data_IF_808243193740
#
_entry.id   IF_808243193740
#
_cell.length_a   1.000
_cell.length_b   1.000
_cell.length_c   1.000
_cell.angle_alpha   90.00
_cell.angle_beta   90.00
_cell.angle_gamma   90.00
#
_symmetry.space_group_name_H-M   'P 1'
#
loop_
_entity.id
_entity.type
_entity.pdbx_description
1 polymer ?
#
# COMPACT_ATOMS: atom_id res chain seq x y z
N UNK A 1 6.63 -8.03 -15.38
CA UNK A 1 7.67 -7.15 -15.86
C UNK A 1 7.25 -6.34 -14.91
N UNK A 2 7.92 -5.14 -13.94
CA UNK A 2 7.52 -4.27 -13.18
C UNK A 2 7.08 -3.26 -14.06
N UNK A 3 6.13 -2.65 -14.31
CA UNK A 3 5.47 -1.37 -14.97
C UNK A 3 5.25 0.11 -14.45
N UNK A 4 5.89 0.09 -13.42
CA UNK A 4 6.07 0.97 -12.26
C UNK A 4 7.09 0.78 -11.07
N UNK A 5 7.74 1.94 -10.59
CA UNK A 5 8.31 2.14 -9.48
C UNK A 5 7.18 3.11 -8.20
N UNK A 6 7.68 2.63 -7.12
CA UNK A 6 6.86 3.43 -6.04
C UNK A 6 7.63 3.51 -5.01
N UNK A 7 7.74 4.69 -4.32
CA UNK A 7 8.88 5.07 -3.27
C UNK A 7 8.36 6.04 -1.57
N UNK A 8 8.02 5.09 -1.08
CA UNK A 8 8.07 6.59 0.32
C UNK A 8 9.12 7.15 0.16
N UNK A 9 8.49 9.14 0.82
CA UNK A 9 9.33 9.74 1.47
C UNK A 9 10.77 9.59 1.88
N UNK A 10 9.92 8.36 3.24
CA UNK A 10 10.73 8.62 4.22
C UNK A 10 10.01 6.78 5.37
N UNK A 11 10.59 6.45 5.95
CA UNK A 11 9.88 5.73 6.91
C UNK A 11 8.44 5.49 7.91
N UNK A 12 8.52 6.81 8.36
CA UNK A 12 7.67 7.45 9.39
C UNK A 12 6.34 7.58 8.45
N UNK A 13 6.61 8.33 7.14
CA UNK A 13 5.39 7.98 6.06
C UNK A 13 4.65 6.58 5.59
N UNK A 14 5.61 5.65 5.22
CA UNK A 14 5.48 4.54 4.95
C UNK A 14 4.43 3.65 6.34
N UNK A 15 5.35 4.30 7.59
CA UNK A 15 4.52 3.53 8.74
C UNK A 15 2.97 4.15 8.69
N UNK A 16 2.92 5.44 8.94
CA UNK A 16 1.72 6.27 8.95
C UNK A 16 0.57 5.39 7.90
N UNK A 17 1.05 5.46 6.52
CA UNK A 17 0.28 5.44 5.11
C UNK A 17 -0.17 3.67 5.35
N UNK A 18 0.63 2.39 6.00
CA UNK A 18 0.55 1.32 6.27
C UNK A 18 -0.72 1.11 7.70
N UNK A 19 -0.65 2.02 8.05
CA UNK A 19 -1.18 2.07 9.49
C UNK A 19 -2.71 2.50 9.03
N UNK A 20 -2.89 3.31 8.54
CA UNK A 20 -3.98 4.33 7.60
C UNK A 20 -4.49 3.17 6.89
N UNK A 21 -3.78 2.18 6.10
CA UNK A 21 -4.72 1.13 5.01
C UNK A 21 -5.12 0.25 5.68
N UNK A 22 -4.62 -0.04 6.52
CA UNK A 22 -5.04 -1.09 7.55
C UNK A 22 -6.12 -0.96 8.56
N UNK A 23 -6.15 0.43 9.45
CA UNK A 23 -7.64 0.61 9.96
C UNK A 23 -8.79 0.66 8.35
N UNK A 24 -8.65 1.43 7.34
CA UNK A 24 -9.29 1.70 6.81
C UNK A 24 -10.22 0.71 6.52
N UNK A 25 -9.84 -0.44 6.54
CA UNK A 25 -9.49 -1.89 5.96
C UNK A 25 -10.32 -3.09 7.36
N UNK A 26 -10.44 -2.67 8.11
CA UNK A 26 -10.21 -3.38 9.12
C UNK A 26 -11.55 -4.64 9.19
N UNK A 27 -12.52 -4.37 8.80
CA UNK A 27 -13.84 -5.25 8.37
C UNK A 27 -13.39 -6.22 7.51
N UNK A 28 -12.94 -6.03 6.14
CA UNK A 28 -12.39 -6.45 5.19
C UNK A 28 -11.54 -6.98 5.57
N UNK A 29 -10.40 -7.33 6.17
CA UNK A 29 -9.11 -7.91 6.97
C UNK A 29 -9.80 -9.37 7.72
N UNK A 30 -10.76 -8.53 8.70
CA UNK A 30 -11.74 -9.95 9.40
C UNK A 30 -12.17 -10.74 8.82
N UNK A 31 -12.84 -10.51 7.59
CA UNK A 31 -13.65 -11.18 6.87
C UNK A 31 -12.91 -11.94 6.21
N UNK A 32 -11.43 -11.19 5.39
CA UNK A 32 -10.47 -12.24 4.49
C UNK A 32 -10.15 -13.20 6.02
N UNK A 33 -9.75 -13.08 6.86
CA UNK A 33 -8.76 -13.72 7.81
C UNK A 33 -10.12 -15.31 8.37
N UNK A 34 -11.33 -14.71 8.35
CA UNK A 34 -12.46 -15.45 8.87
C UNK A 34 -12.93 -16.85 7.65
N UNK A 35 -12.66 -16.11 6.84
CA UNK A 35 -13.34 -16.66 5.70
C UNK A 35 -12.99 -17.41 4.08
N UNK A 36 -11.70 -16.64 4.15
CA UNK A 36 -10.73 -17.05 2.54
C UNK A 36 -10.00 -18.03 2.67
N UNK A 37 -9.35 -18.75 1.89
CA UNK A 37 -8.19 -19.55 1.36
C UNK A 37 -6.99 -18.89 0.59
N UNK A 38 -7.19 -17.80 0.82
CA UNK A 38 -6.18 -16.82 0.03
C UNK A 38 -5.51 -16.57 0.73
N UNK A 39 -3.76 -16.86 0.59
CA UNK A 39 -3.06 -16.54 1.71
C UNK A 39 -2.25 -15.12 1.94
N UNK A 40 -3.10 -14.17 0.61
CA UNK A 40 -2.18 -12.76 0.63
C UNK A 40 -3.78 -12.09 0.54
N UNK A 41 -3.94 -10.97 1.04
CA UNK A 41 -5.14 -9.65 0.79
C UNK A 41 -4.62 -8.36 -0.04
N UNK A 42 -4.82 -8.10 -0.31
CA UNK A 42 -4.46 -6.74 -1.24
C UNK A 42 -5.31 -5.59 -0.84
N UNK A 43 -5.09 -4.49 -0.12
CA UNK A 43 -5.95 -3.47 0.52
C UNK A 43 -5.38 -2.05 0.16
N UNK A 44 -5.94 -1.13 -0.03
CA UNK A 44 -5.93 0.19 -0.42
C UNK A 44 -6.54 1.70 0.26
N UNK A 45 -6.19 2.20 0.29
CA UNK A 45 -6.75 3.62 0.77
C UNK A 45 -5.72 4.66 0.32
N UNK A 46 -7.12 6.02 0.09
CA UNK A 46 -6.58 7.62 -0.36
C UNK A 46 -6.88 8.52 0.55
N UNK A 47 -6.31 9.23 0.73
CA UNK A 47 -6.34 10.52 1.33
C UNK A 47 -5.73 11.98 0.74
N UNK A 48 -7.26 11.72 -0.04
CA UNK A 48 -7.36 13.02 -1.60
C UNK A 48 -7.28 14.75 -0.36
N UNK A 49 -7.34 14.30 0.33
CA UNK A 49 -7.43 16.50 1.13
C UNK A 49 -6.14 16.42 2.05
N UNK A 50 -5.16 14.85 2.02
CA UNK A 50 -3.81 15.99 2.82
C UNK A 50 -2.91 16.12 1.75
N UNK A 51 -2.68 17.20 1.95
CA UNK A 51 -2.09 18.27 1.92
C UNK A 51 -0.48 17.51 1.16
N UNK A 52 0.30 17.29 2.02
CA UNK A 52 1.57 16.24 1.66
C UNK A 52 1.56 14.95 0.96
N UNK A 53 2.24 14.82 -0.42
CA UNK A 53 1.82 13.50 -0.62
C UNK A 53 2.26 12.54 -0.08
N UNK A 54 1.78 11.36 0.44
CA UNK A 54 2.43 9.79 0.85
C UNK A 54 3.65 9.58 -0.05
N UNK A 55 4.51 9.48 -1.06
CA UNK A 55 4.87 9.11 -2.38
C UNK A 55 4.90 9.21 -3.63
N UNK A 56 5.92 8.57 -4.17
CA UNK A 56 6.04 8.82 -5.36
C UNK A 56 5.79 7.65 -6.71
N UNK A 57 5.10 7.77 -7.52
CA UNK A 57 5.15 6.64 -8.50
C UNK A 57 5.74 7.36 -9.49
N UNK A 58 6.97 6.47 -10.25
CA UNK A 58 7.32 6.37 -11.44
C UNK A 58 7.05 5.32 -12.96
N UNK A 59 6.03 5.60 -13.48
CA UNK A 59 5.61 4.91 -14.87
C UNK A 59 6.41 4.65 -15.60
N UNK A 60 6.96 3.07 -15.74
CA UNK A 60 8.12 3.13 -17.06
C UNK A 60 7.91 3.77 -18.37
N UNK A 61 6.79 4.46 -18.53
CA UNK A 61 7.08 5.25 -20.32
C UNK A 61 7.25 6.60 -19.55
N UNK A 62 7.30 7.36 -18.63
CA UNK A 62 7.84 8.19 -18.28
C UNK A 62 9.14 8.29 -17.64
N UNK A 63 9.68 7.12 -16.84
CA UNK A 63 11.28 7.09 -16.75
C UNK A 63 11.79 6.89 -18.27
N UNK A 64 11.45 6.31 -19.41
CA UNK A 64 11.80 5.81 -20.81
C UNK A 64 11.75 7.61 -21.42
N UNK A 65 10.73 8.46 -21.10
CA UNK A 65 10.75 9.65 -21.66
C UNK A 65 11.63 10.56 -21.18
N UNK A 66 12.34 10.74 -19.51
CA UNK A 66 12.56 11.28 -18.86
C UNK A 66 12.40 12.12 -18.34
N UNK A 67 10.50 11.83 -18.05
CA UNK A 67 9.76 11.91 -16.94
C UNK A 67 9.84 12.15 -15.05
N UNK A 68 9.94 13.04 -14.67
CA UNK A 68 9.63 12.91 -13.26
C UNK A 68 8.52 12.12 -12.63
N UNK A 69 8.94 11.64 -11.49
CA UNK A 69 7.39 10.70 -10.79
C UNK A 69 6.73 11.88 -10.44
N UNK A 70 5.21 10.32 -10.36
CA UNK A 70 3.98 11.20 -9.94
C UNK A 70 4.23 11.39 -8.52
N UNK A 71 3.94 12.40 -7.95
CA UNK A 71 3.18 12.68 -6.27
C UNK A 71 1.87 12.05 -5.94
N UNK A 72 1.77 11.20 -5.43
CA UNK A 72 0.50 10.60 -4.72
C UNK A 72 -0.01 10.13 -3.32
N UNK A 73 -0.91 10.26 -3.46
CA UNK A 73 -1.75 10.49 -1.79
C UNK A 73 -2.63 9.09 -1.45
N UNK A 74 -2.18 7.82 -1.93
CA UNK A 74 -3.05 6.78 -1.96
C UNK A 74 -1.68 5.45 -1.83
N UNK A 75 -2.19 4.52 -0.84
CA UNK A 75 -1.11 3.48 -0.62
C UNK A 75 -1.88 1.99 -0.82
N UNK A 76 -1.17 1.23 -1.62
CA UNK A 76 -1.33 -0.20 -1.60
C UNK A 76 -0.84 -1.24 -0.18
N UNK A 77 -1.61 -2.11 0.78
CA UNK A 77 -0.75 -3.19 1.63
C UNK A 77 -1.04 -4.46 1.54
N UNK A 78 -0.23 -5.31 0.85
CA UNK A 78 -0.63 -6.64 0.97
C UNK A 78 0.13 -7.15 1.95
N UNK A 79 -1.25 -7.85 2.53
CA UNK A 79 -1.12 -8.89 3.96
C UNK A 79 -0.55 -10.00 3.59
N UNK A 80 -0.22 -10.96 4.46
CA UNK A 80 -0.17 -12.16 4.34
C UNK A 80 -0.19 -12.74 5.61
N UNK A 81 -1.06 -13.92 5.56
CA UNK A 81 -1.80 -14.46 6.34
C UNK A 81 -0.56 -15.49 7.67
N UNK A 82 -0.49 -15.16 8.60
CA UNK A 82 0.37 -15.64 9.44
C UNK A 82 -0.36 -15.95 11.36
N UNK A 83 -0.63 -16.89 10.86
CA UNK A 83 -1.89 -17.50 12.21
C UNK A 83 -0.99 -17.09 13.80
N UNK A 84 0.27 -17.46 13.68
CA UNK A 84 1.72 -17.44 14.73
C UNK A 84 1.47 -15.70 15.33
N UNK A 85 1.34 -14.93 14.11
CA UNK A 85 1.00 -13.13 14.76
C UNK A 85 -0.16 -13.09 15.87
N UNK A 86 -0.28 -11.95 16.21
CA UNK A 86 -0.88 -11.38 17.25
C UNK A 86 -2.50 -10.93 16.65
N UNK A 87 -2.41 -10.49 15.55
CA UNK A 87 -3.47 -9.81 14.12
C UNK A 87 -3.47 -10.87 13.37
N UNK A 88 -3.02 -12.04 13.47
CA UNK A 88 -3.05 -13.13 12.34
C UNK A 88 -2.81 -12.93 10.65
N UNK A 89 -1.58 -12.23 10.88
CA UNK A 89 -1.10 -11.70 9.52
C UNK A 89 -0.21 -10.82 10.29
N UNK A 90 1.18 -10.60 8.76
CA UNK A 90 1.97 -9.87 8.52
C UNK A 90 1.71 -9.16 7.35
N UNK A 91 2.38 -7.48 7.43
CA UNK A 91 2.48 -6.85 6.35
C UNK A 91 3.53 -7.53 5.29
N UNK A 92 3.07 -7.72 4.40
CA UNK A 92 4.28 -8.89 3.06
C UNK A 92 5.30 -7.16 2.42
N UNK A 93 4.49 -6.34 1.84
CA UNK A 93 4.68 -5.65 1.11
C UNK A 93 3.51 -4.11 1.38
N UNK A 94 3.96 -3.02 1.23
CA UNK A 94 3.68 -1.70 1.41
C UNK A 94 4.18 -0.77 0.16
N UNK A 95 3.09 -0.14 -0.91
CA UNK A 95 3.83 1.09 -1.30
C UNK A 95 2.67 1.90 -1.81
N UNK A 96 3.15 3.06 -2.26
CA UNK A 96 2.66 4.05 -2.66
C UNK A 96 1.83 3.82 -3.91
N UNK A 97 0.86 4.50 -4.38
CA UNK A 97 -0.28 3.98 -5.84
C UNK A 97 -1.08 5.20 -6.19
N UNK A 98 -0.93 5.08 -7.44
CA UNK A 98 -1.50 6.01 -8.21
C UNK A 98 -2.80 5.41 -8.75
N UNK A 99 -3.73 6.32 -8.51
CA UNK A 99 -4.97 5.58 -8.66
C UNK A 99 -5.95 6.22 -9.86
#
# INVERSE_FOLDING_TARGET
MRTRSATYPDRDTAQWATQQVVTANEQLIHRWLAQSTRARLSIEAAWPAREEPVGRVLLQAMMLAGREPVEVRAARVVLRRDPARPHGFTVHSTFPIYL
#
